data_IF_236597012651
#
_entry.id   IF_236597012651
#
_cell.length_a   1.000
_cell.length_b   1.000
_cell.length_c   1.000
_cell.angle_alpha   90.00
_cell.angle_beta   90.00
_cell.angle_gamma   90.00
#
_symmetry.space_group_name_H-M   'P 1'
#
loop_
_entity.id
_entity.type
_entity.pdbx_description
1 polymer ?
#
# COMPACT_ATOMS: atom_id res chain seq x y z
N UNK A 1 13.94 -2.47 11.52
CA UNK A 1 13.22 -1.39 10.99
C UNK A 1 13.56 -1.12 9.53
N UNK A 2 12.65 -0.70 8.84
CA UNK A 2 12.87 -0.92 7.62
C UNK A 2 12.68 0.91 6.62
N UNK A 3 13.42 1.41 5.74
CA UNK A 3 12.91 2.65 5.02
C UNK A 3 12.64 2.62 3.45
N UNK A 4 11.95 3.22 3.38
CA UNK A 4 11.70 3.44 1.95
C UNK A 4 12.94 4.54 1.63
N UNK A 5 13.66 4.16 0.56
CA UNK A 5 14.73 4.47 0.22
C UNK A 5 14.36 5.73 -0.92
N UNK A 6 14.64 7.19 -1.03
CA UNK A 6 13.90 8.06 -2.14
C UNK A 6 14.70 7.86 -3.46
N UNK A 7 15.61 7.53 -3.49
CA UNK A 7 16.61 7.48 -5.05
C UNK A 7 15.83 6.11 -5.36
N UNK A 8 15.39 4.91 -4.68
CA UNK A 8 15.03 3.68 -5.06
C UNK A 8 13.01 3.69 -5.59
N UNK A 9 12.54 4.78 -4.45
CA UNK A 9 11.46 5.06 -4.99
C UNK A 9 11.11 5.90 -6.11
N UNK A 10 11.96 6.94 -6.96
CA UNK A 10 12.04 8.03 -7.58
C UNK A 10 12.64 7.03 -8.71
N UNK A 11 12.88 5.82 -8.84
CA UNK A 11 13.45 4.94 -10.16
C UNK A 11 12.39 4.01 -9.84
N UNK A 12 11.77 3.25 -8.97
CA UNK A 12 10.53 2.68 -9.12
C UNK A 12 9.13 3.36 -9.31
N UNK A 13 8.99 4.19 -8.80
CA UNK A 13 7.62 5.15 -9.36
C UNK A 13 7.92 6.73 -9.81
N UNK A 14 8.67 6.58 -10.92
CA UNK A 14 8.50 8.03 -12.05
C UNK A 14 7.66 8.54 -12.31
N UNK A 15 7.45 9.53 -11.94
CA UNK A 15 6.56 10.98 -12.02
C UNK A 15 5.34 11.02 -10.66
N UNK A 16 6.20 9.68 -10.06
CA UNK A 16 5.02 10.12 -8.66
C UNK A 16 5.32 11.18 -7.08
N UNK A 17 6.64 11.96 -7.55
CA UNK A 17 7.03 12.75 -6.67
C UNK A 17 6.08 13.43 -5.64
N UNK A 18 5.00 13.80 -5.94
CA UNK A 18 3.90 14.95 -5.45
C UNK A 18 3.11 13.79 -4.60
N UNK A 19 2.78 12.14 -5.35
CA UNK A 19 2.36 11.37 -4.50
C UNK A 19 2.96 11.21 -3.39
N UNK A 20 4.21 11.26 -3.10
CA UNK A 20 5.16 10.44 -1.59
C UNK A 20 5.01 12.20 -1.34
N UNK A 21 5.44 13.17 -1.76
CA UNK A 21 4.74 14.24 -1.04
C UNK A 21 3.99 14.55 -0.35
N UNK A 22 2.93 14.08 -1.11
CA UNK A 22 1.04 14.04 -0.53
C UNK A 22 0.78 13.65 0.66
N UNK A 23 1.30 12.26 0.76
CA UNK A 23 1.16 10.98 1.76
C UNK A 23 1.88 11.66 2.76
N UNK A 24 3.35 12.21 2.56
CA UNK A 24 4.14 12.66 3.93
C UNK A 24 3.67 13.74 4.86
N UNK A 25 2.87 14.54 3.74
CA UNK A 25 2.25 15.77 4.68
C UNK A 25 1.46 15.10 5.26
N UNK A 26 0.04 14.64 5.02
CA UNK A 26 -0.96 14.21 4.98
C UNK A 26 -0.36 13.35 6.85
N UNK A 27 0.55 12.56 6.63
CA UNK A 27 1.03 11.72 7.74
C UNK A 27 2.03 12.47 8.74
N UNK A 28 2.55 13.82 8.24
CA UNK A 28 3.54 14.26 9.12
C UNK A 28 3.21 14.22 10.31
N UNK A 29 3.98 13.64 11.07
CA UNK A 29 4.31 13.49 12.89
C UNK A 29 4.22 14.99 13.74
N UNK A 30 3.60 15.68 13.84
CA UNK A 30 3.04 16.59 14.01
C UNK A 30 3.26 16.71 15.86
N UNK A 31 1.59 15.77 16.19
CA UNK A 31 1.43 15.47 17.15
C UNK A 31 1.99 14.43 18.05
N UNK A 32 1.95 13.33 17.27
CA UNK A 32 2.23 11.99 17.06
C UNK A 32 2.63 11.22 16.30
N UNK A 33 3.54 10.27 16.11
CA UNK A 33 4.12 9.21 15.62
C UNK A 33 3.59 8.87 14.71
N UNK A 34 3.79 8.49 13.17
CA UNK A 34 2.96 7.88 12.01
C UNK A 34 4.02 7.09 11.30
N UNK A 35 3.16 6.41 10.69
CA UNK A 35 3.71 5.16 9.93
C UNK A 35 3.10 4.96 8.48
N UNK A 36 4.37 5.13 7.77
CA UNK A 36 4.06 5.18 6.18
C UNK A 36 3.45 3.44 6.23
N UNK A 37 2.56 3.35 5.12
CA UNK A 37 2.41 2.28 4.58
C UNK A 37 1.92 2.32 3.06
N UNK A 38 2.40 1.32 2.49
CA UNK A 38 1.97 0.75 0.99
C UNK A 38 0.42 1.38 0.39
N UNK A 39 -0.45 0.68 1.55
CA UNK A 39 -1.90 0.40 1.59
C UNK A 39 -2.19 1.99 1.33
N UNK A 40 -2.22 2.91 2.70
CA UNK A 40 -2.19 4.57 2.59
C UNK A 40 -2.03 5.49 1.56
N UNK A 41 -0.73 4.96 0.96
CA UNK A 41 -0.29 5.64 -0.43
C UNK A 41 -0.84 5.58 -1.25
N UNK A 42 -1.76 4.23 -1.58
CA UNK A 42 -2.01 3.92 -3.00
C UNK A 42 -3.93 4.77 -2.41
N UNK A 43 -4.14 4.66 -1.49
CA UNK A 43 -5.63 5.38 -0.81
C UNK A 43 -5.55 6.24 -0.92
N UNK A 44 -4.77 7.15 -0.65
CA UNK A 44 -5.00 8.83 -0.35
C UNK A 44 -4.36 8.92 -2.35
N UNK A 45 -3.77 8.47 -2.79
CA UNK A 45 -3.44 8.22 -4.11
C UNK A 45 -4.94 8.14 -5.00
N UNK A 46 -6.05 7.18 -4.88
CA UNK A 46 -6.67 6.71 -5.79
C UNK A 46 -8.13 7.26 -5.37
N UNK A 47 -8.01 7.58 -4.14
CA UNK A 47 -9.27 8.81 -3.02
C UNK A 47 -8.86 10.08 -3.19
N UNK A 48 -7.78 10.38 -3.40
CA UNK A 48 -7.64 11.55 -2.46
C UNK A 48 -7.34 12.82 -3.88
N UNK A 49 -6.47 12.47 -4.35
CA UNK A 49 -5.54 12.95 -5.71
C UNK A 49 -6.22 12.81 -7.12
N UNK A 50 -6.77 11.40 -7.17
CA UNK A 50 -7.20 11.15 -8.45
C UNK A 50 -8.82 11.18 -8.18
N UNK A 51 -9.46 10.69 -7.65
CA UNK A 51 -11.40 10.62 -7.40
C UNK A 51 -11.39 12.24 -6.93
N UNK A 52 -10.98 12.93 -6.71
CA UNK A 52 -11.40 14.44 -5.90
C UNK A 52 -10.72 15.57 -6.91
N UNK A 53 -9.35 15.82 -6.53
CA UNK A 53 -8.56 16.70 -7.37
C UNK A 53 -8.63 16.68 -8.83
N UNK A 54 -7.69 15.57 -9.32
CA UNK A 54 -7.36 15.40 -10.61
C UNK A 54 -8.85 15.11 -11.31
N UNK A 55 -10.14 14.93 -11.02
CA UNK A 55 -11.63 14.48 -11.36
C UNK A 55 -11.99 15.29 -11.25
N UNK A 56 -11.97 16.84 -10.63
CA UNK A 56 -12.64 17.75 -10.96
C UNK A 56 -12.07 18.74 -11.84
N UNK A 57 -10.57 18.89 -11.65
CA UNK A 57 -9.86 19.52 -12.84
C UNK A 57 -10.03 19.40 -13.99
N UNK A 58 -10.11 17.05 -14.14
CA UNK A 58 -10.28 16.74 -15.83
C UNK A 58 -11.55 17.20 -16.19
N UNK A 59 -12.79 16.92 -15.38
CA UNK A 59 -14.12 17.33 -15.86
C UNK A 59 -13.97 19.00 -16.04
N UNK A 60 -13.71 19.86 -15.65
CA UNK A 60 -14.08 21.45 -15.71
C UNK A 60 -13.12 21.44 -17.41
N UNK A 61 -12.09 21.01 -17.22
CA UNK A 61 -11.25 21.52 -18.76
C UNK A 61 -12.00 20.16 -19.75
N UNK A 62 -12.58 19.10 -19.72
CA UNK A 62 -13.47 18.77 -20.48
C UNK A 62 -14.25 19.48 -20.94
N UNK A 63 -15.29 19.81 -20.28
CA UNK A 63 -16.46 20.16 -20.97
C UNK A 63 -16.26 22.00 -21.16
N UNK A 64 -15.12 22.82 -20.67
CA UNK A 64 -14.74 23.32 -21.71
C UNK A 64 -13.95 23.17 -22.92
N UNK A 65 -13.35 21.85 -23.07
CA UNK A 65 -13.05 21.90 -24.68
C UNK A 65 -14.37 21.48 -25.25
N UNK A 66 -15.15 20.38 -24.87
CA UNK A 66 -16.20 19.77 -25.64
C UNK A 66 -17.36 21.03 -26.04
N UNK A 67 -17.86 22.08 -25.39
CA UNK A 67 -18.61 22.93 -25.82
C UNK A 67 -18.28 24.56 -26.63
N UNK A 68 -17.15 24.69 -25.82
CA UNK A 68 -16.17 26.17 -26.00
C UNK A 68 -14.94 25.84 -27.01
N UNK A 69 -14.70 24.39 -27.64
CA UNK A 69 -13.65 24.21 -28.19
C UNK A 69 -12.15 24.43 -27.75
N UNK A 70 -12.47 24.73 -26.13
CA UNK A 70 -10.93 25.15 -25.30
C UNK A 70 -10.98 26.50 -24.98
N UNK A 71 -11.55 27.57 -25.31
CA UNK A 71 -11.63 28.44 -25.17
C UNK A 71 -12.35 28.66 -23.68
N UNK A 72 -11.80 29.70 -22.77
CA UNK A 72 -12.40 29.94 -21.61
C UNK A 72 -13.88 30.71 -21.94
N UNK A 73 -14.74 30.43 -21.33
CA UNK A 73 -15.97 30.69 -21.96
C UNK A 73 -16.56 32.17 -20.92
N UNK A 74 -17.14 33.27 -22.27
CA UNK A 74 -17.39 34.22 -20.99
C UNK A 74 -17.96 34.21 -19.68
N UNK A 75 -18.15 35.09 -18.72
CA UNK A 75 -18.51 35.25 -17.57
C UNK A 75 -19.93 36.19 -17.36
N UNK A 76 -20.79 35.52 -17.07
CA UNK A 76 -22.10 36.46 -16.58
C UNK A 76 -22.05 37.04 -15.50
N UNK A 77 -23.10 37.61 -14.58
CA UNK A 77 -23.13 37.83 -13.31
C UNK A 77 -23.81 36.49 -12.73
N UNK A 78 -22.84 36.59 -11.29
CA UNK A 78 -22.40 35.65 -10.49
C UNK A 78 -23.69 35.25 -9.48
N UNK A 79 -24.48 34.43 -9.48
CA UNK A 79 -25.43 33.98 -9.01
C UNK A 79 -24.72 33.76 -7.48
N UNK A 80 -26.13 33.07 -6.38
CA UNK A 80 -25.59 32.90 -4.90
C UNK A 80 -24.61 31.66 -5.19
N UNK A 81 -24.94 30.79 -5.82
CA UNK A 81 -24.22 29.50 -5.66
C UNK A 81 -22.44 29.85 -6.21
N UNK A 82 -22.36 30.83 -7.03
CA UNK A 82 -21.06 31.46 -7.32
C UNK A 82 -20.37 32.19 -5.92
N UNK A 83 -20.96 32.98 -5.63
CA UNK A 83 -20.35 33.95 -4.27
C UNK A 83 -20.13 32.99 -3.65
N UNK A 84 -21.09 31.86 -2.43
CA UNK A 84 -20.79 30.72 -1.73
C UNK A 84 -19.46 29.90 -1.77
N UNK A 85 -19.66 29.49 -3.42
CA UNK A 85 -18.42 29.00 -3.59
C UNK A 85 -17.15 29.41 -3.51
N UNK A 86 -16.68 31.03 -4.29
CA UNK A 86 -15.73 31.73 -3.76
C UNK A 86 -15.32 32.23 -2.64
N UNK A 87 -16.62 32.15 -1.38
CA UNK A 87 -16.50 32.27 -0.09
C UNK A 87 -15.88 31.38 0.45
N UNK A 88 -16.42 29.92 0.17
CA UNK A 88 -15.80 28.75 0.87
C UNK A 88 -14.08 28.82 0.35
N UNK A 89 -13.65 29.04 -0.80
CA UNK A 89 -12.61 29.45 -1.34
C UNK A 89 -11.53 30.17 -0.69
N UNK A 90 -12.13 31.20 -0.32
CA UNK A 90 -11.28 32.26 0.19
C UNK A 90 -10.77 31.92 1.68
N UNK A 91 -11.99 31.73 2.24
CA UNK A 91 -12.01 31.03 3.79
C UNK A 91 -10.97 29.84 3.68
N UNK A 92 -11.09 28.69 2.77
CA UNK A 92 -9.87 27.50 2.75
C UNK A 92 -8.60 28.09 2.71
N UNK A 93 -8.81 29.12 2.11
CA UNK A 93 -7.08 29.57 1.34
C UNK A 93 -6.41 30.24 2.23
N UNK A 94 -7.31 31.21 3.16
CA UNK A 94 -7.02 31.52 4.70
C UNK A 94 -6.68 30.93 5.79
N UNK A 95 -6.96 29.94 5.93
CA UNK A 95 -6.89 28.81 6.73
C UNK A 95 -5.57 28.16 6.70
N UNK A 96 -5.65 28.14 5.23
CA UNK A 96 -3.97 27.43 4.85
C UNK A 96 -2.91 28.00 4.92
N UNK A 97 -2.94 29.62 4.61
CA UNK A 97 -1.76 30.66 4.70
C UNK A 97 -1.64 30.17 6.24
N UNK A 98 -2.54 30.70 7.44
CA UNK A 98 -2.62 30.58 8.58
C UNK A 98 -1.79 29.12 9.33
N UNK A 99 -2.03 28.12 8.68
CA UNK A 99 -2.06 26.99 9.21
C UNK A 99 -0.45 26.52 8.40
N UNK A 100 0.27 27.17 7.32
CA UNK A 100 1.03 26.93 6.93
C UNK A 100 2.46 27.66 7.47
N UNK A 101 2.30 28.96 8.03
CA UNK A 101 2.57 30.23 8.99
C UNK A 101 2.92 29.83 10.29
N UNK A 102 1.89 28.87 10.80
CA UNK A 102 2.15 27.96 12.02
C UNK A 102 2.42 26.74 11.96
N UNK A 103 3.05 26.00 11.48
CA UNK A 103 3.90 24.74 10.85
C UNK A 103 2.85 23.70 11.08
N UNK A 104 0.96 23.75 10.88
CA UNK A 104 0.30 22.99 10.77
C UNK A 104 0.02 22.26 9.25
N UNK A 105 1.09 21.43 8.99
CA UNK A 105 1.11 21.31 7.26
C UNK A 105 -0.32 19.92 6.82
N UNK A 106 -0.23 19.37 7.75
CA UNK A 106 -1.64 18.77 7.60
C UNK A 106 -2.83 18.95 7.70
N UNK A 107 -3.24 20.27 8.62
CA UNK A 107 -4.20 20.84 8.28
C UNK A 107 -4.45 21.92 7.17
N UNK A 108 -3.33 22.87 7.03
CA UNK A 108 -2.85 23.28 5.37
C UNK A 108 -3.44 22.41 4.49
N UNK A 109 -2.92 21.17 3.95
CA UNK A 109 -2.97 20.26 2.85
C UNK A 109 -4.57 19.90 2.92
N UNK A 110 -5.33 19.77 3.94
CA UNK A 110 -6.82 19.65 4.34
C UNK A 110 -7.64 20.79 3.77
N UNK A 111 -7.13 22.02 3.85
CA UNK A 111 -7.97 23.22 3.49
C UNK A 111 -7.50 23.69 2.21
N UNK A 112 -6.20 23.14 1.43
CA UNK A 112 -6.27 22.99 0.19
C UNK A 112 -7.14 22.17 -0.38
N UNK A 113 -6.91 21.05 0.14
CA UNK A 113 -8.03 19.73 -0.78
C UNK A 113 -9.20 20.34 -0.27
N UNK A 114 -10.08 20.89 0.23
CA UNK A 114 -11.39 22.02 0.53
C UNK A 114 -11.69 22.28 -1.14
N UNK A 115 -10.50 23.04 -1.18
CA UNK A 115 -10.82 24.00 -2.59
C UNK A 115 -11.59 23.09 -3.84
N UNK A 116 -10.66 21.76 -3.84
CA UNK A 116 -10.92 20.78 -4.93
C UNK A 116 -12.66 20.41 -4.61
N UNK A 117 -12.49 19.56 -2.85
CA UNK A 117 -14.05 19.57 -3.00
C UNK A 117 -15.01 20.34 -3.09
N UNK A 118 -15.10 21.68 -3.06
CA UNK A 118 -15.94 23.15 -3.09
C UNK A 118 -16.05 22.90 -4.88
N UNK A 119 -15.20 23.12 -5.57
CA UNK A 119 -14.72 22.64 -6.83
C UNK A 119 -16.31 21.40 -7.60
N UNK A 120 -15.59 19.97 -6.83
CA UNK A 120 -16.91 18.97 -7.25
C UNK A 120 -18.07 19.13 -6.73
N UNK A 121 -18.13 19.67 -5.62
CA UNK A 121 -19.71 20.19 -5.43
C UNK A 121 -20.62 21.13 -6.34
N UNK A 122 -19.76 22.04 -6.69
CA UNK A 122 -20.51 22.91 -7.58
C UNK A 122 -20.91 22.40 -8.57
N UNK A 123 -19.66 21.92 -9.64
CA UNK A 123 -20.26 21.05 -11.02
C UNK A 123 -20.86 20.07 -10.12
N UNK A 124 -21.24 19.42 -9.71
CA UNK A 124 -22.07 18.41 -9.37
C UNK A 124 -23.59 19.05 -9.13
N UNK A 125 -23.45 20.18 -8.38
CA UNK A 125 -25.19 20.60 -8.19
C UNK A 125 -25.33 21.66 -8.94
N UNK A 126 -24.78 21.99 -9.80
CA UNK A 126 -24.71 23.31 -11.42
C UNK A 126 -24.70 22.88 -12.42
N UNK A 127 -24.51 21.22 -12.44
CA UNK A 127 -24.94 19.97 -13.84
C UNK A 127 -24.92 20.81 -15.03
N UNK A 128 -23.45 21.57 -15.41
CA UNK A 128 -23.45 22.58 -16.50
C UNK A 128 -23.71 21.49 -18.46
N UNK A 129 -23.72 19.85 -18.06
CA UNK A 129 -24.06 18.98 -18.85
C UNK A 129 -25.54 19.21 -19.35
N UNK A 130 -26.44 18.98 -17.84
CA UNK A 130 -28.10 19.26 -18.43
C UNK A 130 -28.00 20.72 -19.09
N UNK A 131 -27.89 21.94 -18.78
CA UNK A 131 -28.05 23.37 -19.17
C UNK A 131 -27.80 23.41 -20.51
N UNK A 132 -26.88 22.94 -20.85
CA UNK A 132 -25.90 23.40 -22.07
C UNK A 132 -27.10 23.88 -23.42
N UNK A 133 -27.63 22.99 -23.10
CA UNK A 133 -28.97 22.85 -24.29
C UNK A 133 -30.14 24.43 -24.22
N UNK A 134 -30.13 24.14 -22.74
CA UNK A 134 -31.68 25.07 -22.41
C UNK A 134 -31.33 26.21 -21.80
N UNK A 135 -29.95 26.35 -21.29
CA UNK A 135 -29.62 27.88 -20.59
C UNK A 135 -27.79 28.28 -21.10
N UNK A 136 -27.29 28.42 -22.40
CA UNK A 136 -25.83 28.08 -22.98
C UNK A 136 -25.38 29.38 -21.95
N UNK A 137 -25.84 30.06 -21.79
CA UNK A 137 -25.11 31.72 -20.66
C UNK A 137 -25.28 31.18 -19.15
N UNK A 138 -25.82 30.43 -18.92
CA UNK A 138 -26.06 30.33 -17.48
C UNK A 138 -24.74 29.02 -17.60
N UNK A 139 -24.38 28.27 -18.60
CA UNK A 139 -23.53 27.13 -18.50
C UNK A 139 -22.19 27.64 -19.02
N UNK A 140 -21.77 28.91 -19.79
CA UNK A 140 -20.73 29.81 -19.52
C UNK A 140 -20.56 30.39 -18.65
N UNK A 141 -20.61 30.67 -17.77
CA UNK A 141 -20.62 31.37 -16.59
C UNK A 141 -20.24 30.09 -15.42
N UNK A 142 -20.99 28.71 -15.55
CA UNK A 142 -20.53 28.14 -14.23
C UNK A 142 -19.16 27.20 -14.79
N UNK A 143 -19.22 27.35 -16.54
CA UNK A 143 -17.67 26.61 -16.36
C UNK A 143 -16.93 27.59 -16.11
N UNK A 144 -16.92 29.30 -16.48
CA UNK A 144 -15.87 30.46 -16.22
C UNK A 144 -15.36 29.72 -14.61
N UNK A 145 -16.66 29.46 -13.86
CA UNK A 145 -16.19 29.89 -12.72
C UNK A 145 -15.35 28.25 -12.11
N UNK A 146 -15.65 27.53 -12.69
CA UNK A 146 -15.00 25.94 -12.78
C UNK A 146 -13.20 26.54 -13.09
N UNK A 147 -13.37 26.84 -14.32
CA UNK A 147 -11.69 27.32 -14.82
C UNK A 147 -11.28 27.95 -13.47
N UNK A 148 -11.79 29.31 -12.97
CA UNK A 148 -10.54 29.53 -11.58
C UNK A 148 -10.63 29.33 -10.63
N UNK A 149 -11.80 28.07 -10.14
CA UNK A 149 -11.35 27.25 -9.22
C UNK A 149 -10.00 26.31 -9.49
N UNK A 150 -9.95 25.52 -10.90
CA UNK A 150 -8.82 25.02 -11.27
C UNK A 150 -7.70 26.06 -11.05
N UNK A 151 -7.65 27.20 -11.54
CA UNK A 151 -6.34 28.19 -10.97
C UNK A 151 -5.96 28.73 -9.48
N UNK A 152 -7.45 28.32 -8.64
CA UNK A 152 -7.07 28.12 -7.59
C UNK A 152 -6.33 27.09 -6.72
N UNK A 153 -6.78 26.07 -7.45
CA UNK A 153 -6.20 25.39 -7.35
C UNK A 153 -4.60 24.54 -7.37
N UNK A 154 -4.48 25.18 -8.64
CA UNK A 154 -2.65 25.18 -8.70
C UNK A 154 -1.88 26.08 -8.12
N UNK A 155 -2.61 27.50 -7.26
CA UNK A 155 -1.81 28.33 -6.34
C UNK A 155 -1.88 27.77 -5.02
N UNK A 156 -3.60 27.24 -4.17
CA UNK A 156 -2.88 26.41 -3.06
C UNK A 156 -2.32 25.03 -2.75
N UNK A 157 -2.17 24.81 -3.90
CA UNK A 157 -1.38 23.31 -4.07
C UNK A 157 0.14 23.32 -3.85
N UNK A 158 0.60 24.61 -5.10
CA UNK A 158 1.84 24.42 -5.27
C UNK A 158 2.69 24.26 -4.19
N UNK A 159 2.62 24.56 -2.55
CA UNK A 159 3.73 24.09 -1.81
C UNK A 159 3.63 22.85 -1.67
N UNK A 160 2.54 21.85 -1.81
CA UNK A 160 2.63 20.58 -1.58
C UNK A 160 3.10 20.02 -2.60
N UNK A 161 2.58 20.08 -3.91
CA UNK A 161 2.48 19.47 -5.36
C UNK A 161 2.79 20.14 -6.13
N UNK A 162 4.10 20.79 -6.29
CA UNK A 162 4.52 21.71 -7.21
C UNK A 162 4.69 21.02 -8.60
N UNK A 163 5.09 19.84 -8.58
CA UNK A 163 5.35 19.53 -10.20
C UNK A 163 3.21 19.19 -10.72
N UNK A 164 2.36 18.86 -10.22
CA UNK A 164 1.02 19.15 -10.01
C UNK A 164 1.10 20.75 -10.70
N UNK A 165 1.24 21.42 -9.89
CA UNK A 165 0.78 22.88 -10.03
C UNK A 165 1.51 23.40 -11.37
N UNK A 166 2.68 23.16 -11.70
CA UNK A 166 3.07 23.30 -12.89
C UNK A 166 2.85 22.60 -14.18
N UNK A 167 2.49 21.41 -13.59
CA UNK A 167 1.74 20.88 -15.08
C UNK A 167 0.17 21.35 -15.36
N UNK A 168 -0.68 21.88 -14.50
CA UNK A 168 -1.97 22.60 -14.08
C UNK A 168 -1.38 24.01 -14.71
N UNK A 169 -0.81 25.02 -14.27
CA UNK A 169 -0.74 25.85 -14.90
C UNK A 169 -0.64 26.21 -16.77
N UNK A 170 0.16 24.93 -16.73
CA UNK A 170 0.83 25.00 -18.10
C UNK A 170 -0.46 25.10 -18.84
N UNK A 171 -1.06 23.53 -18.37
CA UNK A 171 -2.65 23.37 -18.91
C UNK A 171 -3.50 24.94 -19.10
N UNK A 172 -3.21 25.73 -18.36
CA UNK A 172 -4.44 26.49 -18.25
C UNK A 172 -3.73 27.98 -19.05
N UNK A 173 -3.02 27.94 -19.15
CA UNK A 173 -2.00 29.04 -19.61
C UNK A 173 -2.01 29.95 -18.93
N UNK A 174 -1.82 29.80 -17.66
CA UNK A 174 -1.57 30.74 -16.27
C UNK A 174 -0.26 31.27 -16.61
N UNK A 175 -0.16 32.46 -15.87
CA UNK A 175 1.64 32.68 -15.71
C UNK A 175 2.07 31.64 -13.93
N UNK A 176 3.32 32.37 -14.11
CA UNK A 176 3.60 31.45 -12.41
C UNK A 176 2.85 32.01 -11.19
N UNK A 177 1.96 30.71 -10.24
CA UNK A 177 1.56 31.29 -9.62
C UNK A 177 2.11 32.02 -8.35
N UNK A 178 1.09 32.60 -7.94
CA UNK A 178 1.60 33.60 -6.98
C UNK A 178 0.30 33.73 -5.95
N UNK A 179 0.75 33.23 -4.14
CA UNK A 179 -0.02 33.47 -3.17
C UNK A 179 -0.74 33.98 -3.28
N UNK A 180 -1.08 35.82 -3.56
CA UNK A 180 -1.44 36.83 -3.41
C UNK A 180 -3.19 36.19 -4.62
N UNK A 181 -2.74 35.55 -5.94
CA UNK A 181 -4.08 35.09 -6.39
C UNK A 181 -4.82 34.01 -5.83
N UNK A 182 -4.52 33.61 -4.85
CA UNK A 182 -5.62 32.99 -3.67
C UNK A 182 -7.26 33.79 -3.74
N UNK A 183 -8.03 32.96 -3.79
CA UNK A 183 -8.98 33.14 -4.00
C UNK A 183 -10.22 34.28 -4.78
N UNK A 184 -9.06 34.70 -5.52
CA UNK A 184 -9.35 35.13 -7.03
C UNK A 184 -10.96 34.67 -7.57
N UNK A 185 -11.39 34.71 -8.36
CA UNK A 185 -12.72 34.77 -9.43
C UNK A 185 -11.82 34.95 -11.01
N UNK A 186 -10.97 35.25 -10.89
CA UNK A 186 -10.59 36.63 -12.36
C UNK A 186 -8.96 35.93 -13.14
N UNK A 187 -8.54 34.88 -12.35
CA UNK A 187 -7.43 34.49 -12.77
C UNK A 187 -6.77 34.17 -14.18
N UNK A 188 -7.88 33.50 -15.21
CA UNK A 188 -8.15 33.01 -16.22
C UNK A 188 -9.05 33.88 -17.07
N UNK A 189 -8.43 34.68 -17.83
CA UNK A 189 -9.28 35.27 -18.92
C UNK A 189 -10.45 34.83 -20.02
N UNK A 190 -11.55 35.78 -19.81
CA UNK A 190 -11.99 34.90 -21.34
C UNK A 190 -11.17 34.55 -22.50
N UNK A 191 -11.80 33.89 -23.37
CA UNK A 191 -11.02 33.20 -24.26
C UNK A 191 -10.14 33.29 -24.53
N UNK A 192 -9.07 32.92 -23.21
CA UNK A 192 -7.94 32.24 -23.24
C UNK A 192 -7.91 30.50 -23.57
N UNK A 193 -7.04 30.13 -24.72
CA UNK A 193 -7.53 29.09 -25.23
C UNK A 193 -6.40 27.89 -24.37
N UNK A 194 -7.33 27.19 -23.20
CA UNK A 194 -6.86 26.41 -22.57
C UNK A 194 -6.02 25.00 -23.54
N UNK A 195 -5.03 24.55 -22.65
CA UNK A 195 -4.52 23.23 -23.41
C UNK A 195 -5.47 22.11 -23.05
N UNK A 196 -4.91 20.94 -24.14
CA UNK A 196 -5.67 19.48 -23.75
C UNK A 196 -5.54 18.83 -22.64
N UNK A 197 -6.76 18.48 -21.77
CA UNK A 197 -6.42 18.23 -20.39
C UNK A 197 -5.56 17.22 -20.33
N UNK A 198 -5.21 16.56 -19.69
CA UNK A 198 -4.36 15.49 -19.14
C UNK A 198 -4.20 15.74 -18.11
N UNK A 199 -4.65 14.18 -17.93
CA UNK A 199 -4.47 13.48 -16.43
C UNK A 199 -3.31 13.90 -15.43
N UNK A 200 -3.91 15.04 -14.28
CA UNK A 200 -2.87 15.37 -13.54
C UNK A 200 -2.35 14.29 -12.57
N UNK A 201 -3.12 12.89 -11.96
CA UNK A 201 -2.83 11.90 -11.50
C UNK A 201 -3.38 10.61 -12.18
N UNK A 202 -2.82 9.59 -11.83
CA UNK A 202 -3.39 7.84 -12.58
C UNK A 202 -3.30 7.36 -11.13
N UNK A 203 -4.49 6.16 -11.23
CA UNK A 203 -4.11 5.21 -10.27
C UNK A 203 -3.35 4.41 -10.19
N UNK A 204 -3.16 3.73 -8.59
CA UNK A 204 -1.94 3.52 -8.38
C UNK A 204 -2.82 1.66 -8.22
N UNK A 205 -2.52 0.69 -8.96
CA UNK A 205 -3.05 -0.68 -8.92
C UNK A 205 -2.61 -1.39 -7.66
N UNK A 206 -3.10 -2.39 -7.43
CA UNK A 206 -2.51 -3.53 -6.45
C UNK A 206 -1.05 -3.90 -6.34
N UNK A 207 -0.85 -4.34 -8.00
CA UNK A 207 -0.03 -5.35 -8.09
C UNK A 207 1.45 -3.62 -8.16
N UNK A 208 1.30 -2.65 -7.65
CA UNK A 208 2.87 -2.33 -7.01
C UNK A 208 2.59 -2.12 -5.43
N UNK A 209 1.60 -1.75 -4.68
CA UNK A 209 1.37 -2.41 -3.24
C UNK A 209 2.19 -3.77 -3.16
N UNK A 210 1.73 -5.14 -3.64
CA UNK A 210 1.62 -6.50 -3.74
C UNK A 210 4.28 -6.01 -4.30
N UNK A 211 4.20 -5.84 -5.20
CA UNK A 211 5.43 -5.89 -5.24
C UNK A 211 6.68 -4.58 -4.10
N UNK A 212 6.07 -3.80 -3.36
CA UNK A 212 6.86 -2.99 -2.77
C UNK A 212 7.07 -3.98 -1.25
N UNK A 213 5.26 -4.83 -0.73
CA UNK A 213 5.29 -5.02 0.26
C UNK A 213 6.39 -6.94 0.12
N UNK A 214 6.53 -7.50 -1.31
CA UNK A 214 6.93 -8.84 -1.34
C UNK A 214 8.80 -7.89 -1.24
N UNK A 215 9.27 -6.89 -1.75
CA UNK A 215 10.41 -6.15 -1.11
C UNK A 215 10.72 -6.06 0.15
N UNK A 216 10.04 -5.69 0.80
CA UNK A 216 9.88 -5.28 2.40
C UNK A 216 10.25 -6.79 2.99
N UNK A 217 9.39 -8.04 2.69
CA UNK A 217 9.74 -9.15 2.99
C UNK A 217 11.01 -9.74 2.95
N UNK A 218 11.38 -9.98 1.77
CA UNK A 218 12.58 -10.02 1.09
C UNK A 218 13.48 -9.57 1.79
N UNK A 219 13.48 -8.28 1.63
CA UNK A 219 14.56 -7.29 2.71
C UNK A 219 14.85 -7.78 4.12
N UNK A 220 13.35 -8.39 4.84
CA UNK A 220 13.43 -8.23 6.31
C UNK A 220 13.96 -9.89 6.59
N UNK A 221 13.60 -10.93 5.27
CA UNK A 221 13.94 -12.35 5.37
C UNK A 221 16.01 -12.28 5.35
N UNK A 222 16.42 -11.42 4.33
CA UNK A 222 17.87 -11.14 4.37
C UNK A 222 18.43 -10.56 5.02
N UNK A 223 17.98 -9.59 6.23
CA UNK A 223 18.62 -9.21 7.43
C UNK A 223 18.39 -10.17 8.33
N UNK A 224 17.54 -10.79 8.62
CA UNK A 224 17.19 -12.16 9.44
C UNK A 224 18.51 -12.80 9.25
N UNK A 225 18.66 -13.47 7.99
CA UNK A 225 19.81 -14.55 7.65
C UNK A 225 21.20 -13.88 8.27
N UNK A 226 21.15 -12.97 7.43
CA UNK A 226 22.52 -11.58 8.05
C UNK A 226 23.13 -11.98 9.29
N UNK A 227 21.84 -11.68 10.41
CA UNK A 227 22.11 -11.28 11.90
C UNK A 227 21.83 -12.66 12.70
N UNK A 228 21.76 -13.98 11.52
CA UNK A 228 21.73 -15.35 12.39
C UNK A 228 23.20 -15.86 12.26
N UNK A 229 23.02 -16.37 14.17
CA UNK A 229 24.29 -16.88 14.61
C UNK A 229 23.96 -17.93 15.10
N UNK A 230 24.87 -19.41 14.11
CA UNK A 230 24.79 -20.73 14.48
C UNK A 230 24.78 -20.98 16.42
N UNK A 231 24.34 -21.75 16.73
CA UNK A 231 24.65 -22.52 18.10
C UNK A 231 25.73 -22.69 17.95
N UNK A 232 26.73 -22.43 19.53
CA UNK A 232 27.91 -23.54 19.50
C UNK A 232 28.14 -25.01 18.88
N UNK A 233 28.90 -26.00 18.44
CA UNK A 233 28.97 -26.82 18.22
C UNK A 233 29.37 -27.45 19.96
N UNK A 234 28.27 -28.77 19.74
CA UNK A 234 28.42 -29.47 20.77
C UNK A 234 29.63 -30.20 21.24
N UNK A 235 30.25 -30.61 22.41
CA UNK A 235 31.17 -31.73 22.17
C UNK A 235 31.03 -32.87 21.72
N UNK A 236 32.39 -32.96 20.77
CA UNK A 236 32.80 -34.02 20.03
C UNK A 236 32.23 -35.48 20.85
N UNK A 237 31.78 -36.39 20.10
CA UNK A 237 31.29 -37.94 20.63
C UNK A 237 31.51 -38.82 19.60
N UNK A 238 32.33 -39.99 19.92
CA UNK A 238 32.35 -41.43 19.61
C UNK A 238 31.53 -41.05 18.14
N UNK A 239 32.28 -41.96 17.18
CA UNK A 239 31.41 -42.09 16.25
C UNK A 239 30.33 -43.41 16.39
N UNK A 240 30.55 -44.44 17.45
CA UNK A 240 29.92 -45.37 17.82
C UNK A 240 28.82 -44.88 18.76
N UNK A 241 28.75 -43.68 19.23
CA UNK A 241 27.56 -43.15 19.69
C UNK A 241 26.80 -42.73 18.63
N UNK A 242 26.85 -42.53 17.47
CA UNK A 242 25.94 -42.01 16.27
C UNK A 242 25.59 -43.18 16.30
N UNK A 243 26.14 -44.65 15.66
CA UNK A 243 26.08 -45.74 15.27
C UNK A 243 24.69 -45.94 15.71
N UNK A 244 24.38 -46.27 17.51
CA UNK A 244 23.60 -46.28 17.99
C UNK A 244 22.15 -45.94 17.78
N UNK A 245 21.98 -44.78 17.08
CA UNK A 245 20.93 -43.77 16.69
C UNK A 245 20.63 -44.36 15.38
N UNK A 246 19.13 -44.71 15.46
CA UNK A 246 18.46 -45.70 14.21
C UNK A 246 17.83 -44.08 13.48
N UNK A 247 18.41 -43.52 12.71
CA UNK A 247 17.90 -42.50 11.58
C UNK A 247 17.30 -42.77 10.66
N UNK A 248 15.58 -43.01 10.38
CA UNK A 248 15.20 -43.56 8.73
C UNK A 248 14.32 -42.13 8.45
N UNK A 249 14.11 -42.53 7.40
CA UNK A 249 13.04 -41.93 5.99
C UNK A 249 11.75 -42.61 6.22
N UNK A 250 10.07 -41.59 6.64
CA UNK A 250 8.87 -42.67 6.77
C UNK A 250 7.97 -41.37 5.46
N UNK A 251 7.34 -42.06 5.43
CA UNK A 251 6.30 -41.60 5.12
C UNK A 251 5.10 -41.27 5.54
N UNK A 252 4.25 -39.66 6.10
CA UNK A 252 3.36 -39.24 6.79
C UNK A 252 2.01 -39.73 5.90
N UNK A 253 1.48 -40.33 6.51
CA UNK A 253 0.23 -40.82 5.90
C UNK A 253 -0.95 -40.29 6.62
N UNK A 254 -1.15 -39.81 8.36
CA UNK A 254 -2.00 -38.87 8.51
C UNK A 254 -0.97 -37.85 9.82
N UNK A 255 -1.86 -36.65 10.07
CA UNK A 255 -1.51 -35.47 10.31
C UNK A 255 -2.45 -35.53 11.11
N UNK A 256 -2.79 -35.08 12.15
CA UNK A 256 -3.63 -34.03 13.08
C UNK A 256 -3.12 -33.35 14.62
N UNK A 257 -3.82 -32.16 14.60
CA UNK A 257 -3.82 -31.59 15.57
C UNK A 257 -4.21 -32.31 17.18
N UNK A 258 -3.43 -32.27 18.15
CA UNK A 258 -3.85 -33.42 19.57
C UNK A 258 -4.48 -31.86 20.59
N UNK A 259 -5.72 -32.61 20.42
CA UNK A 259 -6.73 -32.17 21.35
C UNK A 259 -5.88 -31.38 22.86
N UNK A 260 -6.60 -29.97 23.14
CA UNK A 260 -6.05 -29.34 24.28
C UNK A 260 -4.58 -29.45 24.50
N UNK A 261 -3.28 -28.89 23.58
CA UNK A 261 -2.52 -29.40 23.11
C UNK A 261 -1.94 -28.39 21.80
N UNK A 262 -2.19 -27.05 21.73
CA UNK A 262 -1.67 -26.52 20.61
C UNK A 262 -0.52 -25.96 19.73
N UNK A 263 0.53 -26.47 20.91
CA UNK A 263 1.63 -26.92 20.17
C UNK A 263 1.93 -28.35 19.48
N UNK A 264 1.23 -29.16 19.35
CA UNK A 264 1.48 -30.71 18.99
C UNK A 264 0.80 -31.14 17.93
N UNK A 265 1.27 -31.79 17.15
CA UNK A 265 0.83 -33.01 15.54
C UNK A 265 1.59 -33.85 16.25
N UNK A 266 0.08 -35.13 15.81
CA UNK A 266 0.07 -36.73 16.09
C UNK A 266 0.45 -36.76 14.55
N UNK A 267 1.27 -37.83 14.33
CA UNK A 267 1.86 -38.18 12.99
C UNK A 267 1.51 -39.75 13.08
N UNK A 268 0.88 -40.46 12.34
CA UNK A 268 0.97 -41.33 12.02
C UNK A 268 1.75 -41.81 10.88
N UNK A 269 3.02 -42.12 10.75
CA UNK A 269 4.21 -42.63 9.84
C UNK A 269 4.46 -44.19 8.73
N UNK A 270 4.72 -44.07 7.79
CA UNK A 270 4.93 -45.76 7.47
C UNK A 270 6.40 -45.66 7.43
N UNK A 271 6.60 -46.50 7.99
CA UNK A 271 8.68 -46.88 8.27
C UNK A 271 9.38 -47.75 7.12
N UNK A 272 8.22 -48.68 6.72
CA UNK A 272 8.44 -49.62 5.82
C UNK A 272 8.29 -51.13 6.20
N UNK A 273 8.29 -50.85 8.02
CA UNK A 273 8.03 -52.12 8.60
C UNK A 273 6.64 -52.36 9.18
N UNK A 274 6.76 -50.84 9.91
CA UNK A 274 4.90 -50.80 10.76
C UNK A 274 4.49 -48.99 10.29
N UNK A 275 3.20 -49.10 10.96
CA UNK A 275 2.87 -47.84 10.84
C UNK A 275 3.05 -47.44 12.65
N UNK A 276 4.17 -46.26 12.41
CA UNK A 276 4.10 -45.41 13.94
C UNK A 276 3.27 -44.40 14.14
N UNK A 277 3.14 -43.96 15.39
CA UNK A 277 3.02 -43.03 15.94
C UNK A 277 3.70 -42.03 16.37
N UNK A 278 4.07 -40.69 16.06
CA UNK A 278 5.09 -39.98 16.33
C UNK A 278 3.86 -38.40 17.17
N UNK A 279 4.77 -37.93 18.03
CA UNK A 279 4.17 -36.45 18.48
C UNK A 279 5.00 -35.40 18.13
N UNK A 280 5.18 -34.70 17.57
CA UNK A 280 6.05 -33.43 17.41
C UNK A 280 5.94 -32.08 17.92
N UNK A 281 6.09 -31.20 18.13
CA UNK A 281 6.04 -29.60 18.64
C UNK A 281 5.92 -28.64 17.67
N UNK A 282 5.65 -29.26 16.20
CA UNK A 282 5.95 -28.04 15.23
C UNK A 282 4.13 -27.73 14.79
N UNK A 283 3.26 -27.91 15.57
CA UNK A 283 2.26 -27.02 15.16
C UNK A 283 1.50 -25.96 14.65
N UNK A 284 2.51 -25.08 15.21
CA UNK A 284 2.73 -23.08 15.19
C UNK A 284 3.16 -23.16 13.73
N UNK A 285 3.96 -24.08 13.16
CA UNK A 285 4.81 -23.84 12.16
C UNK A 285 4.21 -24.44 10.79
N UNK A 286 2.93 -25.76 11.07
CA UNK A 286 2.43 -26.34 9.73
C UNK A 286 1.39 -26.69 10.16
N UNK A 287 0.28 -26.91 9.39
CA UNK A 287 -0.90 -27.27 9.11
C UNK A 287 -0.83 -28.74 9.06
N UNK A 288 -1.91 -29.41 9.57
CA UNK A 288 -1.67 -31.22 9.26
C UNK A 288 -1.76 -31.59 7.62
N UNK A 289 -2.44 -30.87 6.72
CA UNK A 289 -2.27 -30.90 5.21
C UNK A 289 -1.04 -30.65 4.70
N UNK A 290 -0.16 -29.58 5.17
CA UNK A 290 1.02 -29.40 4.44
C UNK A 290 2.05 -30.57 4.82
N UNK A 291 1.49 -31.84 5.51
CA UNK A 291 2.58 -32.51 6.32
C UNK A 291 2.39 -34.02 5.06
N UNK A 292 0.83 -34.29 5.20
CA UNK A 292 0.23 -35.64 4.88
C UNK A 292 0.77 -35.75 3.39
N UNK A 293 1.58 -36.79 3.34
CA UNK A 293 1.94 -37.60 1.79
C UNK A 293 4.04 -37.20 1.41
N UNK A 294 4.20 -36.38 2.76
CA UNK A 294 5.58 -35.96 2.50
C UNK A 294 6.27 -36.73 3.09
N UNK A 295 7.53 -37.29 2.82
CA UNK A 295 8.65 -38.14 3.77
C UNK A 295 9.47 -36.98 4.49
N UNK A 296 9.63 -37.72 5.54
CA UNK A 296 10.29 -36.72 6.72
C UNK A 296 11.39 -38.08 7.52
N UNK A 297 12.41 -37.38 7.83
CA UNK A 297 13.79 -38.19 8.90
C UNK A 297 12.98 -38.23 10.24
N UNK A 298 13.25 -39.09 10.46
CA UNK A 298 12.83 -39.36 11.98
C UNK A 298 13.82 -40.59 12.34
N UNK A 299 14.36 -39.91 14.06
CA UNK A 299 15.03 -41.30 14.73
C UNK A 299 13.83 -42.14 15.34
N UNK A 300 14.16 -43.57 14.74
CA UNK A 300 12.94 -44.78 14.77
C UNK A 300 13.11 -45.56 16.51
N UNK A 301 14.71 -45.35 16.98
CA UNK A 301 14.69 -46.30 18.26
C UNK A 301 14.96 -45.33 19.54
N UNK A 302 14.78 -44.73 19.13
CA UNK A 302 13.97 -43.50 21.01
C UNK A 302 13.32 -44.47 21.88
N UNK A 303 12.99 -44.41 22.88
CA UNK A 303 12.20 -45.27 23.85
C UNK A 303 10.83 -44.45 23.89
N UNK A 304 9.75 -44.93 23.61
CA UNK A 304 8.19 -44.55 23.58
C UNK A 304 8.29 -43.55 24.24
N UNK A 305 7.91 -42.43 24.57
CA UNK A 305 7.49 -41.54 25.15
C UNK A 305 5.76 -40.94 25.51
N UNK A 306 5.06 -41.04 26.24
CA UNK A 306 3.74 -40.70 26.26
C UNK A 306 3.73 -39.12 26.32
N UNK A 307 3.04 -38.34 25.78
CA UNK A 307 3.20 -37.23 25.30
C UNK A 307 1.71 -36.81 25.39
N UNK A 308 0.63 -36.17 25.98
CA UNK A 308 -0.34 -35.70 26.40
C UNK A 308 -1.52 -36.84 26.27
N UNK A 309 -0.89 -38.20 26.88
CA UNK A 309 -1.74 -39.33 26.75
C UNK A 309 -1.32 -40.26 25.18
N UNK A 310 -0.54 -39.68 24.19
CA UNK A 310 -0.31 -40.39 23.02
C UNK A 310 1.34 -40.79 23.28
N UNK A 311 1.53 -42.30 22.59
CA UNK A 311 2.67 -42.80 23.21
C UNK A 311 3.13 -42.30 21.68
N UNK A 312 4.41 -41.96 21.60
CA UNK A 312 5.48 -41.23 20.84
C UNK A 312 6.05 -42.88 20.44
N UNK A 313 6.39 -43.17 19.61
CA UNK A 313 7.65 -43.87 19.20
C UNK A 313 8.22 -43.13 18.35
N UNK A 314 9.47 -42.39 18.52
CA UNK A 314 10.61 -41.67 17.73
C UNK A 314 9.82 -40.07 17.82
N UNK A 315 10.86 -39.70 17.05
CA UNK A 315 11.20 -38.03 16.97
C UNK A 315 11.40 -37.85 15.75
N UNK A 316 10.35 -36.88 15.15
CA UNK A 316 10.97 -36.24 13.81
C UNK A 316 11.75 -35.47 13.73
N UNK A 317 12.71 -34.85 13.00
CA UNK A 317 13.89 -33.86 12.84
C UNK A 317 13.30 -32.81 12.19
N UNK A 318 13.55 -31.55 12.61
CA UNK A 318 13.50 -30.36 12.41
C UNK A 318 14.33 -29.68 12.48
N UNK A 319 15.38 -28.38 11.49
CA UNK A 319 15.78 -27.25 11.75
C UNK A 319 15.32 -26.21 11.80
N UNK A 320 15.82 -25.18 13.27
CA UNK A 320 15.43 -24.22 13.26
C UNK A 320 15.64 -22.98 12.38
N UNK A 321 15.01 -22.27 11.73
CA UNK A 321 15.28 -21.30 10.89
C UNK A 321 15.75 -19.81 11.63
N UNK A 322 16.14 -18.92 10.98
CA UNK A 322 16.34 -18.18 11.38
C UNK A 322 15.20 -16.78 12.06
N UNK A 323 14.23 -17.06 11.52
CA UNK A 323 12.94 -16.50 12.29
C UNK A 323 12.26 -17.26 13.27
N UNK A 324 12.75 -18.65 13.66
CA UNK A 324 12.15 -19.16 14.79
C UNK A 324 11.78 -20.47 14.25
N UNK A 325 10.82 -20.34 12.56
CA UNK A 325 10.34 -21.41 12.42
C UNK A 325 10.86 -22.61 12.25
N UNK A 326 10.33 -24.04 12.66
CA UNK A 326 10.83 -25.37 12.97
C UNK A 326 10.74 -25.88 10.82
N UNK A 327 11.63 -25.94 10.67
CA UNK A 327 11.68 -26.88 9.24
C UNK A 327 11.83 -28.16 9.11
N UNK A 328 11.54 -28.83 9.13
CA UNK A 328 10.75 -30.55 8.50
C UNK A 328 11.95 -31.13 7.80
N UNK A 329 12.95 -31.78 8.40
CA UNK A 329 13.99 -32.69 7.69
C UNK A 329 13.60 -33.98 6.56
N UNK A 330 13.82 -33.94 5.66
CA UNK A 330 13.48 -34.81 4.34
C UNK A 330 14.29 -35.15 3.20
N UNK A 331 14.24 -35.79 2.88
CA UNK A 331 14.88 -36.20 1.43
C UNK A 331 14.86 -35.23 0.59
N UNK A 332 15.74 -34.73 -0.28
CA UNK A 332 15.28 -34.23 -1.32
C UNK A 332 14.78 -34.92 -2.87
N UNK A 333 14.66 -36.22 -2.93
CA UNK A 333 13.52 -37.03 -3.48
C UNK A 333 13.12 -37.87 -3.05
N UNK A 334 12.16 -38.89 -4.08
CA UNK A 334 11.63 -40.06 -2.88
C UNK A 334 12.70 -40.87 -2.83
N UNK A 335 12.32 -41.67 -1.50
CA UNK A 335 12.85 -42.89 -1.37
C UNK A 335 11.95 -43.79 -1.08
N UNK A 336 12.38 -45.31 -0.65
CA UNK A 336 11.65 -46.04 -0.07
C UNK A 336 11.64 -45.52 1.37
N UNK A 337 10.20 -46.06 1.92
CA UNK A 337 9.79 -45.86 3.24
C UNK A 337 11.07 -46.75 4.41
N UNK A 338 11.25 -46.53 5.11
CA UNK A 338 12.64 -47.45 6.05
C UNK A 338 14.01 -47.16 5.70
N UNK A 339 14.27 -46.32 4.62
CA UNK A 339 15.48 -46.17 4.19
C UNK A 339 16.24 -45.47 5.36
N UNK A 340 17.50 -46.02 5.25
CA UNK A 340 18.57 -45.52 6.60
C UNK A 340 19.17 -43.93 6.39
N UNK A 341 19.37 -43.46 7.17
CA UNK A 341 19.95 -41.98 7.04
C UNK A 341 21.49 -42.52 7.87
N UNK A 342 22.57 -42.30 6.82
CA UNK A 342 24.15 -42.21 7.70
C UNK A 342 24.65 -41.58 7.13
#
# INVERSE_FOLDING_TARGET
>A
NWAVWLHEYLRELPGKQDVLRYVLTANAPETKDNNFTWADFQTRNNSELVAILGNFVNRAMVLIHKYYGGAVPPRGEYGQMERDLFDTIRAAVSRESDNIDHFKFREALKDAMEVARAGNKYLADAEPWKLIKTDPERTATILNAAVQVCANIAVAFEPFLPFMAEKLTAQLRMGKPSWDMTGRDDLIAEGTMLDKPELLFEKIGDEVVEAQLAKLAEAKRQNLLRSWKPEPVKQNVPFGTFEQVDIRVGTVLECEKVKKADKLLRFLIDDGMKRRTIVSGIAKHYQPEDLIGKQVCFIANFEPRKLKGILSEGMILSAAAPDGRLIVIGPTGPVAPGSCVG
#
